data_IF_244519463257
#
_entry.id   IF_244519463257
#
_cell.length_a   1.000
_cell.length_b   1.000
_cell.length_c   1.000
_cell.angle_alpha   90.00
_cell.angle_beta   90.00
_cell.angle_gamma   90.00
#
_symmetry.space_group_name_H-M   'P 1'
#
loop_
_entity.id
_entity.type
_entity.pdbx_description
1 polymer ?
#
# COMPACT_ATOMS: atom_id res chain seq x y z
N UNK A 1 35.45 8.36 49.06
CA UNK A 1 33.70 7.24 49.05
C UNK A 1 34.14 7.89 47.45
N UNK A 2 34.22 6.89 46.70
CA UNK A 2 33.78 7.19 45.34
C UNK A 2 32.64 6.63 45.00
N UNK A 3 31.56 6.64 44.28
CA UNK A 3 30.09 5.99 44.21
C UNK A 3 29.80 5.57 42.44
N UNK A 4 30.52 6.40 41.85
CA UNK A 4 30.63 6.01 40.22
C UNK A 4 30.51 4.66 39.58
N UNK A 5 29.34 3.78 40.30
CA UNK A 5 29.49 2.70 39.52
C UNK A 5 28.16 2.14 39.00
N UNK A 6 27.90 3.18 37.61
CA UNK A 6 26.96 3.22 37.28
C UNK A 6 26.96 2.12 36.05
N UNK A 7 26.99 0.68 36.76
CA UNK A 7 26.28 -0.35 35.86
C UNK A 7 25.34 0.16 34.34
N UNK A 8 26.15 0.28 33.01
CA UNK A 8 25.06 0.65 31.62
C UNK A 8 24.61 -0.53 31.56
N UNK A 9 23.19 -1.02 32.08
CA UNK A 9 22.84 -1.72 31.75
C UNK A 9 21.93 -1.96 30.61
N UNK A 10 22.79 -2.52 29.32
CA UNK A 10 21.70 -2.17 28.10
C UNK A 10 20.07 -2.42 28.35
N UNK A 11 19.49 -1.38 28.50
CA UNK A 11 18.20 -1.44 28.21
C UNK A 11 17.50 -2.94 27.26
N UNK A 12 16.40 -3.86 27.83
CA UNK A 12 15.98 -5.08 27.24
C UNK A 12 15.40 -4.70 26.00
N UNK A 13 16.00 -5.47 25.09
CA UNK A 13 15.64 -5.22 23.84
C UNK A 13 13.87 -5.51 23.51
N UNK A 14 13.24 -4.23 22.46
CA UNK A 14 11.94 -4.77 22.42
C UNK A 14 11.75 -5.48 21.71
N UNK A 15 11.26 -6.34 22.15
CA UNK A 15 10.52 -7.68 21.56
C UNK A 15 9.20 -7.39 20.93
N UNK A 16 8.83 -6.51 20.76
CA UNK A 16 7.92 -5.23 18.99
C UNK A 16 8.80 -3.96 18.66
N UNK A 17 9.03 -4.70 17.36
CA UNK A 17 9.32 -3.09 15.95
C UNK A 17 8.41 -2.63 15.52
N UNK A 18 8.59 -1.51 15.24
CA UNK A 18 7.21 -0.64 14.37
C UNK A 18 8.14 -1.04 12.64
N UNK A 19 9.24 -1.64 12.64
CA UNK A 19 9.49 -2.43 11.14
C UNK A 19 8.52 -3.55 11.10
N UNK A 20 8.35 -4.45 10.13
CA UNK A 20 7.93 -5.30 9.36
C UNK A 20 9.05 -5.86 8.60
N UNK A 21 9.54 -7.20 9.03
CA UNK A 21 10.69 -7.63 8.79
C UNK A 21 9.47 -8.55 7.63
N UNK A 22 11.08 -9.85 6.18
CA UNK A 22 10.75 -10.36 5.30
C UNK A 22 9.59 -10.63 5.04
N UNK A 23 9.43 -11.59 6.83
CA UNK A 23 8.41 -12.49 6.29
C UNK A 23 6.91 -12.08 6.68
N UNK A 24 6.85 -10.69 7.78
CA UNK A 24 5.83 -9.92 7.68
C UNK A 24 5.14 -9.59 6.68
N UNK A 25 6.40 -9.02 6.13
CA UNK A 25 6.20 -8.58 4.38
C UNK A 25 5.19 -9.46 3.71
N UNK A 26 5.37 -11.14 3.21
CA UNK A 26 5.85 -11.87 2.55
C UNK A 26 4.00 -12.83 2.90
N UNK A 27 4.01 -12.42 4.39
CA UNK A 27 2.71 -12.74 5.32
C UNK A 27 1.73 -11.80 4.84
N UNK A 28 1.60 -10.52 5.08
CA UNK A 28 1.12 -9.25 4.69
C UNK A 28 0.53 -9.08 3.18
N UNK A 29 1.36 -9.52 2.04
CA UNK A 29 1.50 -9.44 0.61
C UNK A 29 0.21 -11.02 0.48
N UNK A 30 0.26 -11.99 0.92
CA UNK A 30 -0.44 -13.44 1.23
C UNK A 30 -1.69 -12.66 1.40
N UNK A 31 -2.11 -11.73 2.68
CA UNK A 31 -3.31 -11.28 3.12
C UNK A 31 -3.89 -10.26 2.18
N UNK A 32 -3.54 -9.54 1.69
CA UNK A 32 -4.28 -8.48 0.98
C UNK A 32 -4.98 -9.09 -0.27
N UNK A 33 -6.29 -8.24 -0.16
CA UNK A 33 -7.32 -9.23 -1.78
C UNK A 33 -6.73 -8.95 -2.61
N UNK A 34 -7.58 -10.03 -3.82
CA UNK A 34 -6.54 -9.67 -5.15
C UNK A 34 -7.70 -9.09 -5.72
N UNK A 35 -9.08 -9.08 -5.95
CA UNK A 35 -9.88 -8.36 -6.50
C UNK A 35 -11.32 -7.50 -5.64
N UNK A 36 -11.82 -7.21 -5.65
CA UNK A 36 -12.94 -5.93 -5.66
C UNK A 36 -14.00 -6.66 -4.70
N UNK A 37 -13.85 -8.10 -5.24
CA UNK A 37 -15.32 -8.68 -4.28
C UNK A 37 -14.53 -8.98 -2.70
N UNK A 38 -13.45 -9.25 -3.13
CA UNK A 38 -12.02 -9.96 -1.79
C UNK A 38 -12.32 -8.62 -0.39
N UNK A 39 -12.12 -7.68 -1.16
CA UNK A 39 -11.58 -6.20 -1.02
C UNK A 39 -12.96 -6.59 0.45
N UNK A 40 -13.27 -6.22 1.14
CA UNK A 40 -14.28 -5.85 3.20
C UNK A 40 -14.32 -4.62 2.90
N UNK A 41 -15.78 -4.39 3.31
CA UNK A 41 -15.49 -3.29 3.69
C UNK A 41 -15.87 -1.92 2.24
N UNK A 42 -15.93 -0.71 2.67
CA UNK A 42 -16.31 0.64 1.75
C UNK A 42 -17.01 0.42 0.12
N UNK A 43 -18.47 -0.27 0.66
CA UNK A 43 -19.49 -0.58 -0.59
C UNK A 43 -19.52 0.20 -1.37
N UNK A 44 -19.70 1.62 -1.16
CA UNK A 44 -19.76 2.57 -2.20
C UNK A 44 -18.26 2.75 -3.17
N UNK A 45 -17.38 2.88 -2.69
CA UNK A 45 -16.07 2.96 -3.46
C UNK A 45 -15.53 1.36 -3.97
N UNK A 46 -16.01 0.41 -3.48
CA UNK A 46 -16.10 -0.67 -4.50
C UNK A 46 -16.84 -0.90 -5.70
N UNK A 47 -18.36 -0.10 -5.03
CA UNK A 47 -19.35 -0.20 -6.53
C UNK A 47 -19.05 1.21 -7.19
N UNK A 48 -18.57 2.04 -7.02
CA UNK A 48 -17.64 3.06 -7.99
C UNK A 48 -16.81 2.90 -8.68
N UNK A 49 -16.08 2.16 -8.08
CA UNK A 49 -15.06 1.39 -9.01
C UNK A 49 -15.15 0.58 -9.82
N UNK A 50 -16.24 -0.81 -9.47
CA UNK A 50 -16.64 -1.66 -10.30
C UNK A 50 -17.11 -1.47 -11.39
N UNK A 51 -18.24 -0.25 -11.37
CA UNK A 51 -18.41 0.18 -12.79
C UNK A 51 -17.70 1.27 -13.23
N UNK A 52 -16.65 2.23 -12.79
CA UNK A 52 -15.61 2.57 -14.11
C UNK A 52 -14.72 1.64 -14.70
N UNK A 53 -14.41 0.37 -13.57
CA UNK A 53 -13.58 -0.27 -14.47
C UNK A 53 -14.11 -1.18 -15.29
N UNK A 54 -15.62 -1.78 -15.09
CA UNK A 54 -16.30 -2.68 -16.17
C UNK A 54 -16.46 -1.58 -17.56
N UNK A 55 -16.65 -0.33 -17.25
CA UNK A 55 -17.21 0.54 -18.11
C UNK A 55 -15.73 0.38 -19.38
N UNK A 56 -14.68 0.78 -18.17
CA UNK A 56 -12.93 0.61 -19.28
C UNK A 56 -12.92 -0.85 -20.30
N UNK A 57 -13.13 -1.81 -19.55
CA UNK A 57 -12.94 -2.97 -19.92
C UNK A 57 -13.87 -3.13 -20.83
N UNK A 58 -14.93 -2.97 -20.88
CA UNK A 58 -15.86 -3.33 -22.15
C UNK A 58 -15.39 -2.20 -23.42
N UNK A 59 -14.66 -1.20 -23.27
CA UNK A 59 -14.10 -0.17 -24.45
C UNK A 59 -13.17 -0.66 -24.78
N UNK A 60 -12.40 -1.53 -24.26
CA UNK A 60 -10.90 -2.09 -24.31
C UNK A 60 -10.13 -0.59 -24.28
N UNK A 61 -10.47 -0.08 -22.99
CA UNK A 61 -10.01 1.44 -22.60
C UNK A 61 -8.96 1.45 -21.50
N UNK A 62 -7.81 2.46 -21.58
CA UNK A 62 -7.67 2.38 -19.90
C UNK A 62 -8.64 2.76 -19.06
N UNK A 63 -8.57 2.19 -17.80
CA UNK A 63 -9.29 3.33 -16.39
C UNK A 63 -8.98 4.26 -16.71
N UNK A 64 -9.66 5.34 -15.97
CA UNK A 64 -10.03 6.85 -15.90
C UNK A 64 -8.87 7.03 -14.47
N UNK A 65 -8.08 8.62 -14.67
CA UNK A 65 -7.60 8.40 -13.33
C UNK A 65 -8.11 8.62 -12.42
N UNK A 66 -7.91 7.68 -11.17
CA UNK A 66 -8.20 7.46 -10.08
C UNK A 66 -7.74 8.32 -8.62
N UNK A 67 -8.15 8.99 -7.83
CA UNK A 67 -7.20 9.82 -6.73
C UNK A 67 -7.99 8.79 -5.55
N UNK A 68 -7.37 8.25 -4.52
CA UNK A 68 -7.54 8.05 -3.68
C UNK A 68 -7.33 8.76 -2.38
N UNK A 69 -8.35 8.92 -1.21
CA UNK A 69 -8.27 9.76 -0.20
C UNK A 69 -8.54 9.32 0.87
N UNK A 70 -8.06 9.41 1.96
CA UNK A 70 -8.53 8.81 3.73
C UNK A 70 -7.23 9.42 4.58
N UNK A 71 -7.71 8.75 5.33
CA UNK A 71 -6.39 8.55 6.44
C UNK A 71 -5.64 7.23 6.04
N UNK A 72 -4.94 6.88 7.44
CA UNK A 72 -3.75 5.80 7.07
C UNK A 72 -4.70 4.03 7.40
N UNK A 73 -4.26 3.02 6.85
CA UNK A 73 -4.74 1.71 6.72
C UNK A 73 -6.17 1.18 5.90
N UNK A 74 -6.53 2.47 5.69
CA UNK A 74 -7.86 2.61 4.83
C UNK A 74 -7.46 1.55 3.39
N UNK A 75 -6.56 0.70 3.31
CA UNK A 75 -6.83 -0.01 1.93
C UNK A 75 -6.35 0.59 0.86
N UNK A 76 -5.99 1.64 0.90
CA UNK A 76 -5.66 2.98 -0.43
C UNK A 76 -4.30 2.25 -1.45
N UNK A 77 -3.73 1.52 -0.89
CA UNK A 77 -2.50 0.87 -1.68
C UNK A 77 -3.26 -0.51 -1.87
N UNK A 78 -3.73 -1.07 -1.44
CA UNK A 78 -4.24 -2.32 -1.54
C UNK A 78 -5.60 -2.20 -3.34
N UNK A 79 -6.32 -1.10 -2.84
CA UNK A 79 -7.35 -0.62 -4.18
C UNK A 79 -7.01 -0.45 -5.01
N UNK A 80 -5.30 0.21 -5.13
CA UNK A 80 -4.36 0.09 -6.22
C UNK A 80 -4.10 -0.70 -7.14
N UNK A 81 -3.81 -1.99 -6.12
CA UNK A 81 -3.00 -3.18 -6.62
C UNK A 81 -4.44 -3.79 -7.40
N UNK A 82 -5.46 -4.10 -6.29
CA UNK A 82 -6.75 -4.16 -7.15
C UNK A 82 -6.98 -4.00 -8.67
N UNK A 83 -7.01 -2.55 -8.69
CA UNK A 83 -7.21 -1.72 -10.01
C UNK A 83 -6.49 -2.25 -11.15
N UNK A 84 -5.10 -2.22 -10.80
CA UNK A 84 -3.86 -2.93 -11.63
C UNK A 84 -4.33 -4.24 -12.08
N UNK A 85 -4.87 -5.16 -10.91
CA UNK A 85 -5.29 -6.90 -11.03
C UNK A 85 -6.47 -6.83 -12.33
N UNK A 86 -7.47 -5.66 -12.06
CA UNK A 86 -8.75 -6.16 -12.83
C UNK A 86 -8.54 -5.78 -14.13
N UNK A 87 -8.01 -4.44 -14.50
CA UNK A 87 -7.44 -4.18 -16.01
C UNK A 87 -6.28 -5.21 -16.69
N UNK A 88 -5.71 -6.12 -15.48
CA UNK A 88 -4.82 -6.59 -16.42
C UNK A 88 -3.54 -6.10 -16.83
N UNK A 89 -3.04 -4.88 -16.32
CA UNK A 89 -1.86 -4.16 -16.31
C UNK A 89 -0.87 -3.97 -15.06
N UNK A 90 0.73 -3.45 -15.53
CA UNK A 90 1.24 -3.21 -14.66
C UNK A 90 1.22 -2.37 -13.71
N UNK A 91 1.61 -2.29 -12.39
CA UNK A 91 1.59 -1.55 -11.49
C UNK A 91 3.22 -1.15 -11.31
N UNK A 92 3.19 0.41 -11.20
CA UNK A 92 4.23 1.50 -10.82
C UNK A 92 3.97 1.86 -9.51
N UNK A 93 4.44 1.78 -8.33
CA UNK A 93 4.62 2.25 -7.17
C UNK A 93 5.76 3.46 -6.87
N UNK A 94 5.08 4.32 -6.89
CA UNK A 94 6.30 5.81 -6.04
C UNK A 94 5.34 6.69 -4.93
N UNK A 95 6.24 7.48 -4.54
CA UNK A 95 5.64 8.29 -3.16
C UNK A 95 5.92 9.54 -3.37
N UNK A 96 5.27 10.60 -3.18
CA UNK A 96 5.38 11.80 -3.31
C UNK A 96 6.97 12.50 -2.74
N UNK A 97 7.65 11.88 -1.67
CA UNK A 97 9.21 12.07 -1.23
C UNK A 97 9.74 11.37 -2.19
N UNK A 98 9.60 10.59 -3.14
CA UNK A 98 10.29 9.42 -4.06
C UNK A 98 10.75 10.16 -5.59
N UNK A 99 9.33 11.21 -5.43
CA UNK A 99 9.74 11.88 -6.92
C UNK A 99 10.20 13.13 -6.26
N UNK A 100 11.95 13.72 -6.36
CA UNK A 100 12.03 14.72 -5.98
C UNK A 100 12.26 16.10 -7.03
N UNK A 101 12.28 15.24 -8.48
CA UNK A 101 12.60 15.92 -9.32
C UNK A 101 11.66 15.18 -10.59
N UNK A 102 11.39 16.30 -11.82
CA UNK A 102 10.30 16.11 -12.53
C UNK A 102 10.84 14.88 -13.46
N UNK A 103 12.25 14.73 -13.65
CA UNK A 103 13.06 13.66 -14.13
C UNK A 103 13.03 12.46 -13.36
N UNK A 104 12.65 11.77 -12.58
CA UNK A 104 12.44 10.90 -11.53
C UNK A 104 11.05 10.04 -12.24
N UNK A 105 10.18 10.74 -12.50
CA UNK A 105 8.87 10.28 -12.82
C UNK A 105 8.80 9.65 -14.42
N UNK A 106 9.81 10.34 -15.11
CA UNK A 106 10.14 9.60 -16.66
C UNK A 106 10.85 8.02 -16.74
N UNK A 107 11.66 8.10 -15.57
CA UNK A 107 12.19 6.69 -15.00
C UNK A 107 11.73 5.72 -14.00
N UNK A 108 10.61 6.06 -14.06
CA UNK A 108 9.06 4.30 -13.39
C UNK A 108 8.87 4.11 -14.47
#
# INVERSE_FOLDING_TARGET
MNWDDTTDTPAPERLVGASADREDQAVEAALRPKDLDEFIGQEKVREQLDLVLRAARARGATADHVLLSGAPGLGKTTLSMIIAAEMGAPIRITSGPAIQHAGDLAAI
#
